data_IF_695603652478
#
_entry.id   IF_695603652478
#
_cell.length_a   1.000
_cell.length_b   1.000
_cell.length_c   1.000
_cell.angle_alpha   90.00
_cell.angle_beta   90.00
_cell.angle_gamma   90.00
#
_symmetry.space_group_name_H-M   'P 1'
#
loop_
_entity.id
_entity.type
_entity.pdbx_description
1 polymer ?
#
# COMPACT_ATOMS: atom_id res chain seq x y z
N UNK A 1 -17.12 -65.12 -3.70
CA UNK A 1 -16.17 -64.69 -3.20
C UNK A 1 -15.45 -64.84 -4.55
N UNK A 2 -15.38 -63.81 -5.56
CA UNK A 2 -14.67 -63.40 -6.59
C UNK A 2 -12.97 -62.97 -6.46
N UNK A 3 -12.16 -63.33 -6.53
CA UNK A 3 -10.74 -63.10 -6.58
C UNK A 3 -10.61 -61.60 -7.74
N UNK A 4 -10.43 -60.47 -7.39
CA UNK A 4 -9.85 -59.33 -7.68
C UNK A 4 -8.07 -59.48 -7.80
N UNK A 5 -8.09 -59.93 -9.31
CA UNK A 5 -6.56 -59.86 -9.82
C UNK A 5 -6.38 -58.41 -10.16
N UNK A 6 -5.52 -58.04 -9.76
CA UNK A 6 -4.50 -56.92 -9.24
C UNK A 6 -3.86 -56.77 -11.07
N UNK A 7 -4.14 -55.99 -11.43
CA UNK A 7 -3.20 -55.55 -12.52
C UNK A 7 -2.28 -55.31 -12.48
N UNK A 8 -1.13 -55.79 -13.45
CA UNK A 8 0.30 -55.64 -13.34
C UNK A 8 0.46 -53.83 -13.56
N UNK A 9 1.57 -52.83 -12.44
CA UNK A 9 1.82 -52.02 -12.97
C UNK A 9 2.37 -51.26 -14.49
N UNK A 10 2.85 -52.00 -14.78
CA UNK A 10 3.34 -51.93 -16.38
C UNK A 10 2.01 -52.72 -17.70
N UNK A 11 1.12 -53.16 -17.24
CA UNK A 11 -0.19 -53.12 -17.99
C UNK A 11 -0.89 -51.96 -17.79
N UNK A 12 -0.67 -51.38 -16.28
CA UNK A 12 -1.81 -50.26 -16.44
C UNK A 12 -0.98 -49.05 -17.01
N UNK A 13 0.07 -49.08 -17.32
CA UNK A 13 1.04 -48.00 -17.94
C UNK A 13 1.01 -48.14 -19.05
N UNK A 14 0.81 -49.48 -19.49
CA UNK A 14 0.70 -49.76 -20.94
C UNK A 14 -0.79 -48.83 -21.69
N UNK A 15 -2.06 -49.49 -20.84
CA UNK A 15 -3.15 -48.89 -21.46
C UNK A 15 -2.83 -47.54 -20.89
N UNK A 16 -2.42 -46.68 -19.88
CA UNK A 16 -2.13 -45.27 -19.96
C UNK A 16 -1.91 -44.40 -21.05
N UNK A 17 -0.90 -45.23 -21.57
CA UNK A 17 0.21 -44.61 -22.74
C UNK A 17 -0.59 -45.05 -24.01
N UNK A 18 -1.08 -45.48 -24.21
CA UNK A 18 -2.08 -46.16 -25.54
C UNK A 18 -3.38 -45.22 -25.14
N UNK A 19 -3.89 -44.44 -24.07
CA UNK A 19 -4.85 -43.95 -23.91
C UNK A 19 -4.39 -42.48 -24.10
N UNK A 20 -2.99 -42.32 -23.69
CA UNK A 20 -2.53 -40.54 -24.26
C UNK A 20 -2.43 -40.33 -25.68
N UNK A 21 -2.01 -41.74 -26.54
CA UNK A 21 -1.62 -41.65 -27.42
C UNK A 21 -1.84 -42.94 -28.48
N UNK A 22 -2.65 -43.57 -29.29
CA UNK A 22 -2.50 -44.30 -30.09
C UNK A 22 -1.72 -44.27 -31.52
N UNK A 23 -0.81 -44.76 -31.32
CA UNK A 23 -0.10 -44.80 -32.76
C UNK A 23 -0.73 -45.20 -33.96
N UNK A 24 -1.45 -46.53 -33.53
CA UNK A 24 -1.73 -47.12 -35.02
C UNK A 24 -3.47 -46.16 -35.42
N UNK A 25 -3.71 -45.34 -34.59
CA UNK A 25 -4.78 -44.67 -35.28
C UNK A 25 -4.14 -43.22 -35.71
N UNK A 26 -3.25 -43.05 -34.85
CA UNK A 26 -2.72 -41.44 -34.76
C UNK A 26 -3.47 -40.38 -33.96
N UNK A 27 -4.47 -41.42 -32.78
CA UNK A 27 -5.52 -40.18 -32.06
C UNK A 27 -4.84 -39.89 -30.62
N UNK A 28 -4.89 -38.53 -30.25
CA UNK A 28 -4.53 -38.22 -29.36
C UNK A 28 -5.39 -38.06 -27.98
N UNK A 29 -6.15 -38.57 -26.73
CA UNK A 29 -6.41 -39.03 -26.00
C UNK A 29 -7.77 -39.42 -26.59
N UNK A 30 -8.05 -40.22 -27.63
CA UNK A 30 -9.61 -40.73 -28.29
C UNK A 30 -9.42 -39.80 -29.22
N UNK A 31 -9.34 -38.69 -29.84
CA UNK A 31 -9.56 -37.67 -30.80
C UNK A 31 -8.54 -37.33 -31.89
N UNK A 32 -8.53 -37.72 -33.39
CA UNK A 32 -7.87 -37.37 -34.58
C UNK A 32 -7.45 -36.04 -34.14
N UNK A 33 -5.99 -35.75 -34.68
CA UNK A 33 -5.06 -34.46 -34.49
C UNK A 33 -6.08 -33.42 -34.64
N UNK A 34 -6.87 -33.61 -36.48
CA UNK A 34 -7.45 -32.80 -37.06
C UNK A 34 -8.59 -32.30 -36.35
N UNK A 35 -9.78 -32.65 -35.09
CA UNK A 35 -9.99 -32.19 -34.78
C UNK A 35 -9.35 -31.75 -33.41
N UNK A 36 -8.46 -32.16 -33.02
CA UNK A 36 -8.06 -31.27 -31.67
C UNK A 36 -7.57 -29.70 -32.17
N UNK A 37 -7.11 -29.87 -33.80
CA UNK A 37 -6.66 -28.13 -34.13
C UNK A 37 -8.63 -27.60 -34.41
N UNK A 38 -9.45 -28.32 -34.42
CA UNK A 38 -10.67 -27.29 -34.83
C UNK A 38 -10.87 -26.88 -33.54
N UNK A 39 -11.02 -27.59 -32.34
CA UNK A 39 -11.15 -27.33 -31.06
C UNK A 39 -10.57 -25.95 -30.88
N UNK A 40 -8.82 -26.57 -30.75
CA UNK A 40 -8.14 -25.42 -29.92
C UNK A 40 -8.42 -24.11 -31.25
N UNK A 41 -8.62 -24.25 -32.42
CA UNK A 41 -9.31 -22.92 -32.87
C UNK A 41 -10.14 -22.29 -32.73
N UNK A 42 -11.01 -23.12 -32.16
CA UNK A 42 -12.84 -22.73 -31.69
C UNK A 42 -12.58 -21.91 -30.32
N UNK A 43 -11.86 -22.33 -29.01
CA UNK A 43 -11.46 -22.06 -28.33
C UNK A 43 -10.39 -20.64 -27.97
N UNK A 44 -9.96 -20.37 -29.21
CA UNK A 44 -8.50 -19.27 -29.51
C UNK A 44 -9.78 -17.99 -29.85
N UNK A 45 -10.33 -18.32 -30.62
CA UNK A 45 -11.42 -17.83 -31.14
C UNK A 45 -12.47 -17.07 -30.21
N UNK A 46 -12.73 -18.12 -29.87
CA UNK A 46 -14.34 -17.67 -28.82
C UNK A 46 -13.43 -16.70 -27.43
N UNK A 47 -12.37 -17.16 -26.73
CA UNK A 47 -11.82 -16.64 -25.76
C UNK A 47 -11.05 -15.28 -25.98
N UNK A 48 -10.82 -15.20 -27.39
CA UNK A 48 -10.26 -13.88 -28.05
C UNK A 48 -11.34 -12.96 -28.00
N UNK A 49 -12.27 -13.25 -28.91
CA UNK A 49 -13.72 -12.51 -28.33
C UNK A 49 -14.34 -12.43 -26.70
N UNK A 50 -14.09 -12.91 -26.23
CA UNK A 50 -14.47 -12.63 -25.08
C UNK A 50 -14.15 -11.99 -23.79
N UNK A 51 -12.23 -12.17 -24.63
CA UNK A 51 -11.79 -11.35 -23.47
C UNK A 51 -11.44 -9.88 -24.45
N UNK A 52 -11.79 -9.47 -25.97
CA UNK A 52 -12.16 -8.16 -26.51
C UNK A 52 -13.70 -7.29 -26.00
N UNK A 53 -14.20 -8.14 -25.76
CA UNK A 53 -15.77 -7.55 -24.89
C UNK A 53 -15.33 -7.05 -23.12
N UNK A 54 -14.20 -7.84 -22.70
CA UNK A 54 -13.99 -7.67 -21.15
C UNK A 54 -13.17 -6.38 -21.43
N UNK A 55 -12.50 -6.71 -21.95
CA UNK A 55 -11.48 -5.27 -22.08
C UNK A 55 -11.98 -4.06 -22.68
N UNK A 56 -12.90 -4.41 -23.82
CA UNK A 56 -13.80 -3.06 -24.09
C UNK A 56 -14.71 -2.43 -22.88
N UNK A 57 -15.27 -3.26 -22.13
CA UNK A 57 -16.23 -3.41 -20.92
C UNK A 57 -15.50 -2.49 -19.77
N UNK A 58 -14.16 -2.64 -19.58
CA UNK A 58 -13.16 -2.30 -18.89
C UNK A 58 -12.84 -0.96 -18.86
N UNK A 59 -11.97 -0.80 -20.40
CA UNK A 59 -11.84 0.33 -20.79
C UNK A 59 -13.58 1.70 -21.14
N UNK A 60 -14.46 0.95 -21.47
CA UNK A 60 -15.98 2.16 -21.24
C UNK A 60 -15.64 2.38 -19.19
N UNK A 61 -15.75 1.73 -18.78
CA UNK A 61 -15.29 2.13 -17.66
C UNK A 61 -14.40 2.98 -16.99
N UNK A 62 -13.22 2.55 -17.49
CA UNK A 62 -11.93 3.67 -17.03
C UNK A 62 -12.60 5.29 -17.88
N UNK A 63 -13.03 5.46 -19.35
CA UNK A 63 -13.68 6.77 -19.64
C UNK A 63 -14.39 7.18 -18.20
N UNK A 64 -15.41 6.52 -17.99
CA UNK A 64 -15.86 7.11 -16.82
C UNK A 64 -15.62 8.05 -15.68
N UNK A 65 -14.15 7.78 -15.30
CA UNK A 65 -13.45 7.91 -14.25
C UNK A 65 -12.80 9.35 -14.32
N UNK A 66 -12.41 9.94 -12.92
CA UNK A 66 -11.78 11.02 -12.93
C UNK A 66 -10.52 10.78 -12.50
N UNK A 67 -9.06 11.05 -13.37
CA UNK A 67 -7.97 10.81 -12.66
C UNK A 67 -7.35 11.55 -11.16
N UNK A 68 -8.13 12.55 -11.55
CA UNK A 68 -7.91 13.66 -10.23
C UNK A 68 -8.93 13.23 -8.79
N UNK A 69 -9.58 13.14 -8.83
CA UNK A 69 -10.89 12.67 -7.87
C UNK A 69 -11.52 11.37 -7.90
N UNK A 70 -11.53 10.39 -6.88
CA UNK A 70 -11.96 9.29 -6.84
C UNK A 70 -13.67 9.62 -6.77
N UNK A 71 -14.36 8.52 -7.21
CA UNK A 71 -15.81 8.74 -7.51
C UNK A 71 -16.71 8.60 -6.08
N UNK A 72 -15.97 7.88 -5.12
CA UNK A 72 -16.70 7.34 -4.34
C UNK A 72 -15.74 7.43 -2.90
N UNK A 73 -16.39 8.22 -2.05
CA UNK A 73 -15.15 8.75 -0.54
C UNK A 73 -15.90 8.53 0.74
N UNK A 74 -17.27 7.57 0.69
CA UNK A 74 -18.31 6.97 2.04
C UNK A 74 -17.50 6.46 2.63
N UNK A 75 -16.71 5.25 2.41
CA UNK A 75 -15.70 4.71 2.94
C UNK A 75 -14.81 5.16 3.98
N UNK A 76 -14.23 6.30 3.67
CA UNK A 76 -13.16 6.97 4.78
C UNK A 76 -14.04 8.98 4.99
N UNK A 77 -14.95 8.64 6.05
CA UNK A 77 -15.43 9.73 5.95
C UNK A 77 -14.69 10.56 6.79
N UNK A 78 -13.51 10.05 7.81
CA UNK A 78 -12.33 10.75 8.56
C UNK A 78 -11.61 9.87 8.24
N UNK A 79 -10.28 10.67 8.01
CA UNK A 79 -9.01 10.67 8.41
C UNK A 79 -8.43 9.64 9.10
N UNK A 80 -7.59 8.72 9.29
CA UNK A 80 -7.29 7.67 9.91
C UNK A 80 -5.81 8.52 10.83
N UNK A 81 -5.43 8.00 11.91
CA UNK A 81 -4.08 8.39 12.35
C UNK A 81 -3.42 7.56 12.59
N UNK A 82 -1.99 7.57 12.33
CA UNK A 82 -1.07 6.87 12.26
C UNK A 82 -0.01 6.84 13.19
N UNK A 83 0.40 6.01 14.15
CA UNK A 83 1.61 6.53 14.91
C UNK A 83 3.18 6.03 14.50
N UNK A 84 4.25 6.76 14.21
CA UNK A 84 5.36 5.95 13.76
C UNK A 84 6.46 6.31 14.67
N UNK A 85 7.51 5.91 14.87
CA UNK A 85 7.63 3.74 14.28
C UNK A 85 6.80 3.49 14.74
N UNK A 86 6.40 2.20 14.08
CA UNK A 86 5.50 1.48 14.07
C UNK A 86 6.11 0.01 15.18
N UNK A 87 5.99 -0.33 16.59
CA UNK A 87 6.78 -1.18 16.91
C UNK A 87 6.04 -3.06 16.39
N UNK A 88 7.10 -3.51 16.69
CA UNK A 88 6.39 -4.86 16.56
C UNK A 88 5.58 -5.57 17.19
N UNK A 89 5.45 -5.18 18.09
CA UNK A 89 3.92 -6.06 19.17
C UNK A 89 3.02 -4.44 18.95
N UNK A 90 2.45 -4.35 17.39
CA UNK A 90 0.81 -3.47 17.67
C UNK A 90 1.06 -1.92 17.76
N UNK A 91 1.23 -1.75 19.03
CA UNK A 91 1.14 -0.81 19.54
C UNK A 91 1.83 -0.58 20.98
N UNK A 92 2.51 -1.53 21.61
CA UNK A 92 3.63 -1.44 22.99
C UNK A 92 5.05 -1.30 22.60
N UNK A 93 5.49 -0.17 22.85
CA UNK A 93 7.22 0.21 23.03
C UNK A 93 7.89 -0.39 24.04
N UNK A 94 8.60 -1.78 23.51
CA UNK A 94 9.55 -2.07 24.60
C UNK A 94 11.13 -2.51 24.15
N UNK A 95 11.72 -1.34 24.98
CA UNK A 95 13.16 -1.38 24.66
C UNK A 95 13.54 -0.88 25.60
N UNK A 96 14.83 -1.33 25.79
CA UNK A 96 16.06 -1.09 27.25
C UNK A 96 16.98 0.33 26.95
N UNK A 97 16.58 1.56 27.63
CA UNK A 97 17.58 2.83 27.40
C UNK A 97 18.88 2.38 27.61
N UNK A 98 19.77 1.00 28.47
CA UNK A 98 20.65 0.97 28.43
C UNK A 98 21.41 0.51 27.53
N UNK A 99 20.76 -0.76 26.44
CA UNK A 99 21.28 -1.26 25.36
C UNK A 99 20.56 0.19 23.82
N UNK A 100 22.06 0.87 23.02
CA UNK A 100 21.43 0.63 22.03
C UNK A 100 20.91 0.06 20.87
N UNK A 101 21.46 -1.07 20.84
CA UNK A 101 20.82 -1.88 19.76
C UNK A 101 19.51 -2.82 19.84
N UNK A 102 18.66 -2.31 20.72
CA UNK A 102 17.34 -2.12 21.09
C UNK A 102 16.37 -1.14 20.43
N UNK A 103 16.97 0.07 20.84
CA UNK A 103 15.70 1.35 19.49
C UNK A 103 16.88 2.00 18.49
N UNK A 104 17.98 1.11 17.96
CA UNK A 104 18.63 1.66 17.15
C UNK A 104 17.70 1.13 15.34
N UNK A 105 16.60 0.64 15.53
CA UNK A 105 15.96 0.19 14.66
C UNK A 105 14.70 1.48 15.04
N UNK A 106 14.21 1.98 15.75
CA UNK A 106 13.23 2.94 16.03
C UNK A 106 14.26 4.11 15.39
N UNK A 107 15.40 4.43 15.80
CA UNK A 107 15.69 6.00 14.90
C UNK A 107 15.89 5.36 14.17
N UNK A 108 16.51 4.22 13.22
CA UNK A 108 16.80 4.45 11.95
C UNK A 108 15.36 4.86 11.14
N UNK A 109 14.32 3.97 11.45
CA UNK A 109 13.17 4.22 11.17
C UNK A 109 12.57 5.59 10.92
N UNK A 110 13.08 6.54 12.05
CA UNK A 110 12.48 8.08 11.47
C UNK A 110 13.25 8.85 11.60
N UNK A 111 15.05 8.29 11.30
CA UNK A 111 15.37 9.18 10.17
C UNK A 111 15.21 8.55 8.34
N UNK A 112 14.87 7.66 8.24
CA UNK A 112 14.37 7.44 6.92
C UNK A 112 12.98 8.35 6.81
N UNK A 113 11.96 8.31 7.47
CA UNK A 113 10.60 9.05 7.44
C UNK A 113 11.45 10.26 7.05
N UNK A 114 11.56 11.11 8.16
CA UNK A 114 12.25 12.40 8.15
C UNK A 114 13.64 12.62 6.53
N UNK A 115 13.63 12.08 6.29
CA UNK A 115 14.59 12.40 5.25
C UNK A 115 14.10 12.90 3.98
N UNK A 116 12.79 13.02 3.30
CA UNK A 116 12.40 13.62 2.60
C UNK A 116 11.85 15.26 2.85
N UNK A 117 12.12 15.35 4.69
CA UNK A 117 11.90 16.32 4.92
C UNK A 117 12.49 17.05 5.20
N UNK A 118 13.71 16.84 4.52
CA UNK A 118 15.26 17.81 4.61
C UNK A 118 14.82 19.06 3.70
N UNK A 119 15.65 20.32 3.99
CA UNK A 119 16.02 20.90 3.64
C UNK A 119 16.00 20.89 1.96
N UNK A 120 17.03 20.06 1.51
CA UNK A 120 17.66 19.90 0.19
C UNK A 120 16.37 18.99 -0.70
N UNK A 121 15.65 18.07 0.04
CA UNK A 121 15.00 17.71 -0.58
C UNK A 121 13.78 17.94 -1.10
N UNK A 122 13.36 19.62 -0.04
CA UNK A 122 11.96 20.11 -0.17
C UNK A 122 12.59 21.48 -1.11
N UNK A 123 13.57 21.87 -1.44
CA UNK A 123 13.97 22.90 -2.27
C UNK A 123 12.92 23.75 -3.54
N UNK A 124 12.23 22.53 -4.06
CA UNK A 124 10.90 22.59 -5.42
C UNK A 124 9.96 23.06 -4.80
N UNK A 125 9.50 23.06 -3.29
CA UNK A 125 8.36 22.84 -2.34
C UNK A 125 8.05 24.50 -2.31
N UNK A 126 6.74 24.85 -2.18
CA UNK A 126 6.27 26.18 -1.76
C UNK A 126 6.12 26.35 -0.49
N UNK A 127 6.76 27.43 -0.33
CA UNK A 127 6.32 27.81 1.73
C UNK A 127 4.67 28.62 1.59
N UNK A 128 4.00 28.13 2.33
CA UNK A 128 2.72 28.05 2.50
C UNK A 128 2.06 29.07 4.05
N UNK A 129 1.81 29.91 3.87
CA UNK A 129 1.36 30.89 5.15
C UNK A 129 0.42 29.79 6.04
N UNK A 130 0.51 29.51 7.14
CA UNK A 130 -0.20 28.74 8.09
C UNK A 130 -1.57 29.40 8.35
N UNK A 131 -2.69 29.16 8.48
CA UNK A 131 -3.81 29.23 9.24
C UNK A 131 -4.89 29.37 7.85
N UNK A 132 -4.49 29.32 6.25
CA UNK A 132 -5.40 29.77 5.33
C UNK A 132 -5.27 28.34 4.55
N UNK A 133 -6.70 27.83 4.52
CA UNK A 133 -6.66 26.98 3.25
C UNK A 133 -5.97 27.28 2.02
N UNK A 134 -4.92 26.22 1.65
CA UNK A 134 -4.41 26.26 0.09
C UNK A 134 -4.94 25.79 -0.90
N UNK A 135 -5.75 27.13 -1.66
CA UNK A 135 -6.81 26.51 -2.91
C UNK A 135 -6.07 26.65 -3.97
N UNK A 136 -6.07 25.78 -4.53
CA UNK A 136 -5.16 25.22 -6.04
C UNK A 136 -6.04 25.01 -7.21
N UNK A 137 -5.96 25.81 -8.19
CA UNK A 137 -6.70 25.62 -9.38
C UNK A 137 -5.69 26.49 -10.77
N UNK A 138 -5.82 24.29 -11.07
CA UNK A 138 -4.57 24.35 -12.09
C UNK A 138 -4.19 22.88 -12.15
N UNK A 139 -3.98 22.59 -13.59
CA UNK A 139 -2.92 21.39 -14.15
C UNK A 139 -1.74 20.84 -13.02
N UNK A 140 -0.84 21.88 -12.52
CA UNK A 140 -0.13 21.97 -11.40
C UNK A 140 -0.36 22.11 -10.16
N UNK A 141 -0.02 21.32 -9.66
CA UNK A 141 0.11 21.03 -7.78
C UNK A 141 1.28 21.35 -6.88
N UNK A 142 1.41 22.42 -6.29
CA UNK A 142 2.51 22.37 -5.57
C UNK A 142 2.28 21.94 -4.00
N UNK A 143 3.55 21.48 -3.03
CA UNK A 143 3.37 21.06 -2.12
C UNK A 143 3.81 21.95 -1.28
N UNK A 144 3.12 22.23 -0.12
CA UNK A 144 3.77 22.91 0.91
C UNK A 144 5.05 22.15 1.67
N UNK A 145 5.94 23.41 1.85
CA UNK A 145 7.63 22.76 2.52
C UNK A 145 6.79 22.45 3.95
N UNK A 146 7.41 21.91 4.47
CA UNK A 146 6.95 21.21 6.17
C UNK A 146 8.32 21.37 6.95
N UNK A 147 8.56 22.29 7.23
CA UNK A 147 10.18 22.53 8.02
C UNK A 147 10.21 21.64 9.22
N UNK A 148 11.23 20.39 9.35
CA UNK A 148 11.54 19.80 10.31
C UNK A 148 11.88 20.60 12.04
N UNK A 149 12.00 21.63 12.02
CA UNK A 149 12.07 22.57 13.18
C UNK A 149 10.65 22.61 13.34
N UNK A 150 9.44 22.16 13.21
CA UNK A 150 8.37 22.40 14.37
C UNK A 150 8.50 21.05 15.12
N UNK A 151 9.22 19.99 14.99
CA UNK A 151 9.22 18.65 15.48
C UNK A 151 10.01 18.88 16.49
N UNK A 152 10.41 20.24 16.95
CA UNK A 152 11.42 20.91 17.61
C UNK A 152 12.52 19.88 18.45
N UNK A 153 12.43 19.51 19.26
CA UNK A 153 13.26 18.45 20.21
C UNK A 153 13.14 16.38 18.82
N UNK A 154 12.56 16.46 19.00
CA UNK A 154 11.69 15.61 17.82
C UNK A 154 12.57 15.08 16.62
N UNK A 155 13.14 16.41 15.63
CA UNK A 155 13.61 16.84 14.70
C UNK A 155 14.81 16.29 14.26
N UNK A 156 15.83 15.25 15.12
CA UNK A 156 16.74 14.91 15.47
C UNK A 156 18.04 15.22 14.60
N UNK A 157 17.89 16.69 14.74
CA UNK A 157 18.96 17.89 14.74
C UNK A 157 19.98 17.88 16.08
N UNK A 158 19.10 18.37 17.00
CA UNK A 158 19.87 18.26 18.54
C UNK A 158 20.07 17.25 19.20
N UNK A 159 19.21 15.89 18.62
CA UNK A 159 19.54 14.82 19.54
C UNK A 159 19.13 14.07 17.98
N UNK A 160 20.51 13.09 17.70
CA UNK A 160 20.27 11.84 16.48
C UNK A 160 19.63 11.06 17.49
N UNK A 161 19.39 10.43 18.68
CA UNK A 161 18.55 9.56 18.95
C UNK A 161 17.03 9.60 19.37
N UNK A 162 16.54 10.79 19.13
CA UNK A 162 15.25 11.25 19.46
C UNK A 162 14.51 10.72 20.35
N UNK A 163 15.45 11.36 21.84
CA UNK A 163 14.74 11.26 23.05
C UNK A 163 15.08 9.50 23.65
N UNK A 164 15.13 8.73 22.71
CA UNK A 164 15.26 7.23 23.24
C UNK A 164 16.60 7.04 24.06
N UNK A 165 17.52 7.29 23.87
CA UNK A 165 18.56 7.24 25.22
C UNK A 165 18.30 8.14 26.52
N UNK A 166 17.31 8.93 26.67
CA UNK A 166 17.00 9.85 27.91
C UNK A 166 15.76 9.10 28.28
N UNK A 167 15.64 8.42 27.98
CA UNK A 167 13.99 7.63 28.78
C UNK A 167 12.58 8.41 27.97
N UNK A 168 12.92 9.44 26.88
CA UNK A 168 11.81 10.07 26.64
C UNK A 168 11.92 10.26 25.26
N UNK A 169 11.35 8.97 24.77
CA UNK A 169 11.31 8.41 23.31
C UNK A 169 10.20 9.33 22.39
N UNK A 170 10.74 10.15 21.22
CA UNK A 170 9.89 10.64 20.49
C UNK A 170 8.87 9.91 19.39
N UNK A 171 7.37 10.24 19.41
CA UNK A 171 6.84 9.57 18.74
C UNK A 171 6.27 10.47 17.52
N UNK A 172 6.45 10.16 16.33
CA UNK A 172 5.23 10.94 15.25
C UNK A 172 4.33 10.67 14.99
N UNK A 173 3.40 11.34 15.23
CA UNK A 173 2.08 10.90 14.70
C UNK A 173 1.64 11.48 13.11
N UNK A 174 1.22 10.94 12.09
CA UNK A 174 1.13 11.16 10.79
C UNK A 174 -0.49 11.11 10.49
N UNK A 175 -1.12 11.67 9.95
CA UNK A 175 -2.61 11.59 9.61
C UNK A 175 -2.32 11.05 8.00
N UNK A 176 -3.57 10.15 7.85
CA UNK A 176 -3.88 9.75 6.26
C UNK A 176 -4.32 10.60 5.60
N UNK A 177 -3.85 10.51 4.47
CA UNK A 177 -3.89 11.40 3.34
C UNK A 177 -4.98 11.19 2.98
N UNK A 178 -6.24 12.00 2.51
CA UNK A 178 -7.42 12.11 2.08
C UNK A 178 -7.64 13.04 0.73
N UNK A 179 -8.07 13.18 -0.34
CA UNK A 179 -7.42 14.05 -1.28
C UNK A 179 -8.83 15.53 -0.83
N UNK A 180 -9.81 15.20 -0.45
CA UNK A 180 -10.56 16.26 0.10
C UNK A 180 -11.16 15.98 1.85
N UNK A 181 -10.33 16.48 2.14
CA UNK A 181 -10.17 17.31 3.88
C UNK A 181 -10.80 18.80 4.06
N UNK A 182 -12.57 18.49 3.95
CA UNK A 182 -12.30 20.26 4.59
C UNK A 182 -12.59 19.79 6.57
N UNK A 183 -11.38 20.54 6.43
CA UNK A 183 -11.03 19.88 8.12
C UNK A 183 -11.97 21.12 8.30
N UNK A 184 -13.29 21.40 9.06
CA UNK A 184 -14.10 22.14 10.22
C UNK A 184 -12.85 22.25 11.10
N UNK A 185 -12.67 23.09 11.25
CA UNK A 185 -11.82 23.24 12.72
C UNK A 185 -12.67 22.93 13.80
N UNK A 186 -12.51 21.56 14.23
CA UNK A 186 -13.08 21.03 15.78
C UNK A 186 -12.01 21.16 16.44
N UNK A 187 -12.49 22.24 17.22
CA UNK A 187 -11.84 23.03 18.38
C UNK A 187 -11.70 21.85 19.69
N UNK A 188 -10.68 20.65 19.36
CA UNK A 188 -10.52 19.79 20.69
C UNK A 188 -10.13 20.36 21.94
N UNK A 189 -11.28 20.77 22.50
CA UNK A 189 -11.15 21.58 24.31
C UNK A 189 -10.55 20.08 24.61
N UNK A 190 -9.25 19.89 24.71
CA UNK A 190 -8.88 19.28 26.18
C UNK A 190 -9.12 19.51 27.00
N UNK A 191 -9.91 19.44 27.95
CA UNK A 191 -10.31 20.31 29.26
C UNK A 191 -9.73 18.93 30.19
N UNK A 192 -8.98 19.49 31.09
CA UNK A 192 -8.33 18.76 31.99
C UNK A 192 -6.96 17.95 31.62
N UNK A 193 -5.67 18.22 31.40
CA UNK A 193 -4.33 17.65 31.90
C UNK A 193 -3.87 19.32 31.96
N UNK A 194 -2.97 18.89 33.40
CA UNK A 194 -2.62 20.10 33.95
C UNK A 194 -1.13 20.22 33.14
N UNK A 195 -0.40 21.50 32.63
CA UNK A 195 0.48 21.96 32.01
C UNK A 195 1.66 20.85 30.93
N UNK A 196 0.98 20.54 29.75
CA UNK A 196 1.30 21.05 28.77
C UNK A 196 1.20 21.52 27.60
N UNK A 197 2.28 22.38 27.84
CA UNK A 197 2.19 23.64 26.48
C UNK A 197 3.25 23.22 25.39
N UNK A 198 2.71 22.46 24.70
CA UNK A 198 3.29 22.31 23.53
C UNK A 198 2.74 21.03 22.93
N UNK A 199 1.56 21.03 22.17
CA UNK A 199 0.75 20.22 21.51
C UNK A 199 1.50 20.35 19.81
N UNK A 200 2.49 19.05 19.77
CA UNK A 200 3.20 19.03 18.49
C UNK A 200 2.51 19.31 17.23
N UNK A 201 2.69 20.18 17.04
CA UNK A 201 1.44 20.40 15.42
C UNK A 201 1.85 19.04 14.38
N UNK A 202 0.47 18.64 14.34
CA UNK A 202 0.74 17.49 13.53
C UNK A 202 1.11 17.45 12.14
N UNK A 203 2.30 16.51 11.45
CA UNK A 203 2.56 16.93 9.98
C UNK A 203 0.79 16.99 9.05
N UNK A 204 0.94 17.80 8.67
CA UNK A 204 0.27 17.94 7.73
C UNK A 204 1.33 18.99 6.38
N UNK A 205 1.70 18.18 5.20
CA UNK A 205 2.34 18.98 4.24
C UNK A 205 0.91 18.81 3.37
N UNK A 206 0.08 20.20 3.72
CA UNK A 206 -0.75 20.05 2.97
C UNK A 206 -1.00 20.18 1.63
N UNK A 207 -1.55 19.17 0.60
CA UNK A 207 -1.74 18.73 -0.54
C UNK A 207 -3.51 19.00 -0.58
N UNK A 208 -3.69 19.96 -1.03
CA UNK A 208 -4.61 20.74 -1.73
C UNK A 208 -4.83 20.57 -2.98
#
# INVERSE_FOLDING_TARGET
MTKTEKKSFHQSLAEWKLFIYNPTSGEFLGRTSKSWGLILLFYLVFYGFLAALFTFTMWVMLQTLNDEVPKYRDQIPSPGLMVFPKPPTALDYTYSMSDPHTYKKFVEDLKNFLKPYSVEEQKNLTDCPGGALFHQEGPDYSACQFPVSLLQECSGVNDSNFGYSKGQPCVLVKMNRVRTCFTSAVRVSVSHVHTCRSCCWALCPWRC
#
